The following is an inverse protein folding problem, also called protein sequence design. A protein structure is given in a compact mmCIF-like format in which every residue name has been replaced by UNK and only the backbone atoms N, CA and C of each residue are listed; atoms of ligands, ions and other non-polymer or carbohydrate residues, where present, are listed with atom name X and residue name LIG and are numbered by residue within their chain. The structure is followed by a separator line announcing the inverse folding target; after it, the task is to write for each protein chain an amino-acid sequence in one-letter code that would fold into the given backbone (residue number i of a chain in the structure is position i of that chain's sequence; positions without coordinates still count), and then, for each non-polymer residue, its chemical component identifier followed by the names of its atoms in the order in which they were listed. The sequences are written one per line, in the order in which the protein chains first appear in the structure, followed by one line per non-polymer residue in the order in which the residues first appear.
data_IF_779095359995
#
_entry.id   IF_779095359995
#
_cell.length_a   1.000
_cell.length_b   1.000
_cell.length_c   1.000
_cell.angle_alpha   90.00
_cell.angle_beta   90.00
_cell.angle_gamma   90.00
#
_symmetry.space_group_name_H-M   'P 1'
#
loop_
_entity.id
_entity.type
_entity.pdbx_description
1 polymer ?
#
# COMPACT_ATOMS: atom_id res chain seq x y z
N UNK A 1 1.71 -19.55 31.47
CA UNK A 1 0.90 -18.31 31.41
C UNK A 1 -0.37 -18.85 31.00
N UNK A 2 -1.87 -18.67 31.51
CA UNK A 2 -3.12 -18.62 31.54
C UNK A 2 -3.14 -17.99 29.72
N UNK A 3 -4.16 -18.08 28.52
CA UNK A 3 -4.48 -17.77 27.95
C UNK A 3 -4.69 -16.54 27.90
N UNK A 4 -6.13 -16.32 28.69
CA UNK A 4 -6.08 -14.91 29.21
C UNK A 4 -5.09 -13.49 30.18
N UNK A 5 -4.12 -14.69 30.40
CA UNK A 5 -2.88 -13.44 31.30
C UNK A 5 -2.12 -13.04 30.05
N UNK A 6 -1.83 -14.13 28.79
CA UNK A 6 -1.08 -13.93 27.74
C UNK A 6 -2.11 -12.48 26.99
N UNK A 7 -3.50 -12.36 26.80
CA UNK A 7 -3.86 -11.67 25.79
C UNK A 7 -3.71 -10.45 26.75
N UNK A 8 -3.86 -10.54 28.14
CA UNK A 8 -4.05 -8.58 28.81
C UNK A 8 -2.76 -8.58 28.72
N UNK A 9 -1.45 -9.36 28.81
CA UNK A 9 -0.05 -9.21 28.87
C UNK A 9 0.37 -8.37 27.12
N UNK A 10 -0.60 -9.27 26.11
CA UNK A 10 0.19 -8.56 24.99
C UNK A 10 -0.71 -7.48 24.61
N UNK A 11 -2.32 -7.00 25.00
CA UNK A 11 -2.98 -5.88 24.71
C UNK A 11 -1.67 -4.48 25.63
N UNK A 12 -1.43 -4.83 26.86
CA UNK A 12 -0.64 -3.63 27.53
C UNK A 12 0.83 -3.60 26.81
N UNK A 13 1.51 -4.56 26.56
CA UNK A 13 2.79 -3.99 25.70
C UNK A 13 2.63 -4.36 24.35
N UNK A 14 1.73 -4.06 23.33
CA UNK A 14 1.68 -4.53 21.90
C UNK A 14 2.25 -3.69 21.36
N UNK A 15 1.64 -2.32 21.69
CA UNK A 15 2.49 -0.77 21.31
C UNK A 15 4.23 -1.43 21.54
N UNK A 16 4.71 -1.40 22.31
CA UNK A 16 6.14 -1.63 22.48
C UNK A 16 6.90 -3.03 22.34
N UNK A 17 6.07 -3.56 22.29
CA UNK A 17 6.62 -4.58 21.55
C UNK A 17 7.00 -4.72 20.06
N UNK A 18 6.29 -3.99 19.22
CA UNK A 18 6.14 -3.69 17.75
C UNK A 18 6.79 -2.57 17.55
N UNK A 19 6.73 -1.82 18.38
CA UNK A 19 7.87 -0.75 17.87
C UNK A 19 9.46 -1.11 18.20
N UNK A 20 10.00 -2.12 18.99
CA UNK A 20 10.95 -2.27 18.99
C UNK A 20 11.04 -3.72 18.59
N UNK A 21 10.21 -3.96 17.44
CA UNK A 21 10.69 -4.99 16.41
C UNK A 21 11.05 -4.41 14.74
N UNK A 22 12.21 -4.23 14.18
CA UNK A 22 12.65 -3.82 13.24
C UNK A 22 12.11 -4.29 11.72
N UNK A 23 11.21 -5.44 11.98
CA UNK A 23 10.93 -6.05 10.86
C UNK A 23 8.88 -5.65 10.86
N UNK A 24 8.66 -5.51 11.75
CA UNK A 24 7.24 -4.43 12.18
C UNK A 24 7.37 -2.75 11.42
N UNK A 25 8.47 -2.56 12.36
CA UNK A 25 9.03 -0.51 12.04
C UNK A 25 8.94 -0.84 10.13
N UNK A 26 9.88 -1.81 9.89
CA UNK A 26 10.07 -1.34 8.15
C UNK A 26 8.78 -1.85 7.67
N UNK A 27 8.31 -2.78 8.20
CA UNK A 27 7.03 -3.11 7.52
C UNK A 27 5.60 -2.13 7.49
N UNK A 28 5.84 -1.39 8.33
CA UNK A 28 5.10 -0.40 8.67
C UNK A 28 5.30 0.92 7.87
N UNK A 29 6.59 1.12 7.92
CA UNK A 29 6.73 2.48 7.05
C UNK A 29 6.59 2.11 5.80
N UNK A 30 7.04 1.00 4.97
CA UNK A 30 6.84 0.61 3.83
C UNK A 30 5.52 0.96 3.20
N UNK A 31 4.65 0.36 3.94
CA UNK A 31 3.22 0.00 4.24
C UNK A 31 2.72 1.41 3.62
N UNK A 32 3.17 3.30 4.90
CA UNK A 32 2.78 3.90 4.63
C UNK A 32 3.17 5.09 3.88
N UNK A 33 4.37 4.37 3.02
CA UNK A 33 5.00 4.92 1.54
C UNK A 33 4.27 4.47 0.46
N UNK A 34 3.95 3.32 0.34
CA UNK A 34 3.01 2.59 -0.47
C UNK A 34 1.95 3.52 -0.28
N UNK A 35 1.06 3.93 0.65
CA UNK A 35 -0.04 4.28 0.71
C UNK A 35 0.15 6.10 0.61
N UNK A 36 0.93 6.68 0.66
CA UNK A 36 1.21 8.46 0.01
C UNK A 36 1.75 8.29 -1.40
N UNK A 37 2.57 7.36 -1.68
CA UNK A 37 2.74 6.84 -3.27
C UNK A 37 1.31 6.65 -4.20
N UNK A 38 0.83 6.05 -3.95
CA UNK A 38 -0.48 5.49 -4.24
C UNK A 38 -1.14 6.87 -4.43
N UNK A 39 -1.53 8.00 -3.90
CA UNK A 39 -1.93 9.14 -4.42
C UNK A 39 -1.79 9.92 -5.31
N UNK A 40 -0.67 9.93 -5.60
CA UNK A 40 0.61 10.21 -6.43
C UNK A 40 0.60 9.59 -7.72
N UNK A 41 0.53 8.32 -7.66
CA UNK A 41 0.17 7.36 -8.79
C UNK A 41 -1.22 7.27 -9.51
N UNK A 42 -1.96 7.97 -8.73
CA UNK A 42 -3.23 8.35 -9.31
C UNK A 42 -3.21 9.50 -9.67
N UNK A 43 -3.13 10.52 -9.21
CA UNK A 43 -2.59 11.94 -9.96
C UNK A 43 -1.95 11.96 -11.01
N UNK A 44 -0.96 11.00 -11.40
CA UNK A 44 -0.47 11.07 -13.06
C UNK A 44 -1.53 11.03 -14.09
N UNK A 45 -1.88 9.82 -14.09
CA UNK A 45 -3.29 9.62 -15.15
C UNK A 45 -4.10 10.66 -15.22
N UNK A 46 -4.16 11.50 -14.25
CA UNK A 46 -5.36 12.71 -14.51
C UNK A 46 -4.58 13.84 -14.91
N UNK A 47 -3.55 13.93 -14.26
CA UNK A 47 -2.63 15.27 -15.67
C UNK A 47 -2.18 14.69 -16.85
N UNK A 48 -1.78 13.39 -17.16
CA UNK A 48 -1.44 13.15 -18.30
C UNK A 48 -3.05 13.08 -19.32
N UNK A 49 -4.06 12.92 -18.79
CA UNK A 49 -5.25 13.03 -19.51
C UNK A 49 -5.89 14.62 -20.19
N UNK A 50 -5.27 15.45 -19.28
CA UNK A 50 -5.56 16.64 -18.98
C UNK A 50 -4.61 17.42 -20.34
N UNK A 51 -3.78 16.82 -20.56
CA UNK A 51 -2.14 17.47 -21.44
C UNK A 51 -2.37 16.99 -22.50
N UNK A 52 -2.99 15.03 -22.57
CA UNK A 52 -3.46 15.38 -23.90
C UNK A 52 -4.10 15.36 -24.61
N UNK A 53 -5.71 16.25 -24.05
CA UNK A 53 -6.52 16.78 -24.84
C UNK A 53 -6.00 18.14 -25.57
N UNK A 54 -4.55 18.36 -25.23
CA UNK A 54 -4.43 19.63 -26.16
C UNK A 54 -3.25 19.42 -26.81
N UNK A 55 -2.76 18.35 -26.49
CA UNK A 55 -1.60 17.82 -27.50
C UNK A 55 -2.04 16.72 -29.18
N UNK A 56 -2.98 16.65 -28.79
CA UNK A 56 -3.67 15.47 -29.56
C UNK A 56 -4.05 16.74 -30.67
N UNK A 57 -3.77 15.67 -32.13
CA UNK A 57 -3.88 16.95 -33.08
C UNK A 57 -4.87 16.19 -33.99
N UNK A 58 -6.05 16.32 -33.58
CA UNK A 58 -7.12 16.16 -34.12
C UNK A 58 -8.11 17.37 -34.10
N UNK A 59 -8.80 17.06 -35.30
CA UNK A 59 -10.35 18.71 -35.70
C UNK A 59 -11.04 18.07 -35.23
N UNK A 60 -11.13 17.48 -34.82
CA UNK A 60 -13.01 16.73 -34.07
C UNK A 60 -12.22 16.60 -32.73
N UNK A 61 -13.25 17.74 -31.50
CA UNK A 61 -13.39 17.64 -30.98
C UNK A 61 -13.70 16.36 -29.67
N UNK A 62 -14.82 15.92 -30.47
CA UNK A 62 -15.30 14.54 -29.97
C UNK A 62 -14.26 13.01 -29.78
N UNK A 63 -13.74 13.14 -30.59
CA UNK A 63 -12.53 12.45 -30.69
C UNK A 63 -10.86 12.45 -30.42
N UNK A 64 -10.60 13.54 -29.85
CA UNK A 64 -9.85 14.30 -28.77
C UNK A 64 -9.92 13.83 -27.07
N UNK A 65 -11.17 13.75 -26.89
CA UNK A 65 -11.79 13.33 -25.73
C UNK A 65 -11.53 11.97 -25.59
N UNK A 66 -12.15 11.16 -26.98
CA UNK A 66 -11.95 9.65 -26.52
C UNK A 66 -10.79 9.05 -26.81
N UNK A 67 -9.87 9.77 -27.11
CA UNK A 67 -8.64 9.90 -27.11
C UNK A 67 -7.66 9.76 -25.65
N UNK A 68 -8.19 11.29 -25.44
CA UNK A 68 -7.95 11.11 -24.40
C UNK A 68 -8.01 10.20 -23.10
N UNK A 69 -9.59 9.95 -22.88
CA UNK A 69 -9.73 9.02 -22.15
C UNK A 69 -9.48 7.74 -22.10
N UNK A 70 -9.03 7.03 -22.84
CA UNK A 70 -7.95 5.67 -23.73
C UNK A 70 -6.80 5.86 -23.01
N UNK A 71 -6.05 7.13 -23.53
CA UNK A 71 -4.78 7.67 -22.79
C UNK A 71 -4.44 7.64 -20.97
N UNK A 72 -5.66 7.95 -20.66
CA UNK A 72 -6.00 7.86 -19.13
C UNK A 72 -6.31 6.90 -18.83
N UNK A 73 -6.63 5.85 -18.73
CA UNK A 73 -7.58 4.81 -18.79
C UNK A 73 -5.77 3.69 -18.65
N UNK A 74 -4.84 3.74 -20.12
CA UNK A 74 -4.02 3.33 -20.06
C UNK A 74 -2.49 3.69 -19.25
N UNK A 75 -2.95 4.69 -18.73
CA UNK A 75 -1.98 5.19 -17.94
C UNK A 75 -2.32 4.59 -16.53
N UNK A 76 -3.67 4.75 -16.02
CA UNK A 76 -3.93 4.44 -15.03
C UNK A 76 -3.94 2.51 -14.44
N UNK A 77 -4.23 1.77 -15.89
CA UNK A 77 -3.79 0.72 -15.65
C UNK A 77 -2.32 0.13 -15.49
N UNK A 78 -1.34 1.25 -16.12
CA UNK A 78 0.00 0.65 -15.97
C UNK A 78 0.22 0.93 -14.73
N UNK A 79 -0.01 2.43 -14.21
CA UNK A 79 0.03 2.59 -12.43
C UNK A 79 -0.35 1.12 -11.53
N UNK A 80 -1.38 0.97 -11.83
CA UNK A 80 -2.03 -0.25 -11.34
C UNK A 80 -1.24 -1.84 -11.05
N UNK A 81 -0.69 -1.92 -12.55
CA UNK A 81 0.11 -2.78 -12.68
C UNK A 81 1.67 -2.95 -12.13
N UNK A 82 2.37 -1.12 -12.10
CA UNK A 82 3.64 -1.25 -11.38
C UNK A 82 3.52 -1.24 -10.07
N UNK A 83 2.43 -1.09 -9.54
CA UNK A 83 1.96 -0.48 -7.91
C UNK A 83 2.08 -2.30 -7.82
N UNK A 84 1.72 -3.15 -8.43
CA UNK A 84 1.13 -4.76 -8.05
C UNK A 84 2.76 -5.54 -8.49
N UNK A 85 3.40 -4.78 -8.75
CA UNK A 85 5.08 -5.76 -9.02
C UNK A 85 5.87 -5.11 -7.86
N UNK A 86 5.62 -3.96 -7.19
CA UNK A 86 6.47 -3.07 -6.36
C UNK A 86 5.78 -3.60 -5.18
N UNK A 87 4.78 -3.87 -4.74
CA UNK A 87 4.00 -4.06 -3.22
C UNK A 87 3.76 -5.83 -2.67
N UNK A 88 5.37 -6.35 -3.32
CA UNK A 88 5.37 -7.45 -2.70
C UNK A 88 5.17 -8.18 -0.88
N UNK A 89 3.52 -8.57 -1.32
CA UNK A 89 3.06 -8.74 -0.19
C UNK A 89 3.77 -9.17 1.15
N UNK A 90 3.98 -8.23 2.09
CA UNK A 90 4.49 -7.94 3.63
C UNK A 90 3.22 -7.38 4.38
N UNK A 91 2.33 -7.21 4.80
CA UNK A 91 1.26 -6.50 5.74
C UNK A 91 1.83 -6.68 7.09
N UNK A 92 2.00 -5.51 7.72
CA UNK A 92 2.59 -5.16 9.04
C UNK A 92 1.48 -6.27 9.92
N UNK A 93 0.33 -6.61 9.57
CA UNK A 93 -0.98 -6.95 9.94
C UNK A 93 -0.20 -8.86 10.05
N UNK A 94 0.55 -9.77 9.22
CA UNK A 94 0.94 -10.73 9.36
C UNK A 94 2.14 -10.62 9.59
N UNK A 95 3.07 -9.60 9.96
CA UNK A 95 4.02 -9.66 10.61
C UNK A 95 3.80 -9.50 12.48
N UNK A 96 2.76 -8.49 12.59
CA UNK A 96 2.25 -8.74 13.89
C UNK A 96 1.16 -10.15 14.21
N UNK A 97 1.05 -10.76 13.36
CA UNK A 97 0.58 -12.29 14.01
C UNK A 97 1.63 -13.00 13.93
N UNK A 98 2.63 -12.96 13.06
CA UNK A 98 3.82 -13.87 13.63
C UNK A 98 4.63 -13.79 14.86
N UNK A 99 4.82 -12.07 15.22
CA UNK A 99 5.40 -11.92 16.45
C UNK A 99 4.54 -11.94 17.59
N UNK A 100 3.07 -12.14 17.18
CA UNK A 100 2.44 -12.38 18.42
C UNK A 100 2.55 -14.18 19.44
N UNK A 101 2.35 -15.02 17.69
CA UNK A 101 2.66 -16.59 17.67
C UNK A 101 3.78 -16.87 18.50
N UNK A 102 5.14 -16.29 18.00
CA UNK A 102 6.54 -15.89 18.47
C UNK A 102 6.63 -16.05 19.75
N UNK A 103 6.18 -14.75 20.57
CA UNK A 103 6.04 -14.38 21.83
C UNK A 103 5.22 -15.46 22.32
N UNK A 104 3.56 -16.20 22.15
CA UNK A 104 3.41 -17.02 23.16
C UNK A 104 4.23 -18.48 23.06
N UNK A 105 5.24 -18.48 21.83
CA UNK A 105 5.76 -19.91 22.72
C UNK A 105 6.88 -19.47 23.37
N UNK A 106 7.49 -18.15 23.32
CA UNK A 106 8.51 -18.07 24.27
C UNK A 106 8.12 -18.19 25.41
N UNK A 107 6.81 -17.72 25.95
CA UNK A 107 6.15 -17.28 27.23
C UNK A 107 5.30 -18.52 27.83
N UNK A 108 5.41 -19.45 26.69
CA UNK A 108 4.24 -20.74 26.97
C UNK A 108 5.51 -22.32 27.25
N UNK A 109 6.40 -22.14 26.81
CA UNK A 109 7.38 -22.90 26.42
C UNK A 109 8.77 -22.74 28.64
#
# INVERSE_FOLDING_TARGET
MTDREFETYWKENRMTILEKNDEYRHAKENFKIHSGADLILFGIPVVAGIVSINNVPLQNELLKWIVSAVITIACFALSVWVKSLITGTVSPDEVEQRLKEAKRRELVE
#
